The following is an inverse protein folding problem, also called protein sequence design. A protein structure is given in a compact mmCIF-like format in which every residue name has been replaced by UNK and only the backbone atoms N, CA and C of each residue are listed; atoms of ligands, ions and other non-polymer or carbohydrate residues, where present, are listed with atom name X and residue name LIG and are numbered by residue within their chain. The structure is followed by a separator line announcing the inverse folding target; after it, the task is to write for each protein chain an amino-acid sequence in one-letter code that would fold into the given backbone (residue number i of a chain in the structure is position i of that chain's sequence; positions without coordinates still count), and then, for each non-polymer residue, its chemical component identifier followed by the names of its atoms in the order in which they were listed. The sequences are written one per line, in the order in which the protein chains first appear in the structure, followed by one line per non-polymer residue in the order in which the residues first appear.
data_IF_351579178273
#
_entry.id   IF_351579178273
#
_cell.length_a   1.000
_cell.length_b   1.000
_cell.length_c   1.000
_cell.angle_alpha   90.00
_cell.angle_beta   90.00
_cell.angle_gamma   90.00
#
_symmetry.space_group_name_H-M   'P 1'
#
loop_
_entity.id
_entity.type
_entity.pdbx_description
1 polymer ?
#
# COMPACT_ATOMS: atom_id res chain seq x y z
N UNK A 1 13.99 19.21 -2.99
CA UNK A 1 15.19 18.30 -2.57
C UNK A 1 14.52 17.62 -2.09
N UNK A 2 14.57 16.16 -2.00
CA UNK A 2 13.71 15.18 -1.08
C UNK A 2 14.88 15.01 -0.17
N UNK A 3 14.03 14.57 1.25
CA UNK A 3 14.89 14.46 2.43
C UNK A 3 14.66 13.76 3.01
N UNK A 4 14.96 12.62 3.44
CA UNK A 4 13.92 11.44 3.68
C UNK A 4 13.38 11.42 5.11
N UNK A 5 14.66 12.08 6.16
CA UNK A 5 14.36 12.30 7.15
C UNK A 5 13.11 13.48 7.92
N UNK A 6 13.19 14.33 7.08
CA UNK A 6 12.11 15.51 7.00
C UNK A 6 11.01 14.99 6.78
N UNK A 7 10.89 13.99 5.45
CA UNK A 7 9.60 13.07 5.58
C UNK A 7 9.22 12.43 5.82
N UNK A 8 10.10 11.51 6.67
CA UNK A 8 9.77 10.81 8.31
C UNK A 8 8.79 11.63 9.43
N UNK A 9 9.72 12.46 9.50
CA UNK A 9 9.43 13.14 10.51
C UNK A 9 7.84 14.18 10.79
N UNK A 10 7.38 14.28 9.35
CA UNK A 10 6.49 14.94 8.65
C UNK A 10 5.10 14.00 8.90
N UNK A 11 5.44 12.28 8.20
CA UNK A 11 4.94 11.67 8.26
C UNK A 11 4.44 10.54 9.76
N UNK A 12 5.29 10.75 11.01
CA UNK A 12 4.97 10.44 12.33
C UNK A 12 4.36 11.51 12.60
N UNK A 13 4.55 12.81 12.70
CA UNK A 13 3.57 13.61 12.87
C UNK A 13 2.16 13.71 12.37
N UNK A 14 1.89 13.60 11.33
CA UNK A 14 0.96 13.74 10.75
C UNK A 14 -0.20 12.43 10.85
N UNK A 15 0.68 11.29 10.98
CA UNK A 15 -0.25 10.02 11.46
C UNK A 15 -0.63 10.03 13.14
N UNK A 16 0.14 10.70 13.86
CA UNK A 16 -0.05 10.14 15.58
C UNK A 16 -1.52 10.07 15.87
N UNK A 17 -2.42 10.75 15.37
CA UNK A 17 -3.99 10.94 15.79
C UNK A 17 -4.83 10.37 14.96
N UNK A 18 -4.37 9.48 14.27
CA UNK A 18 -5.43 8.61 13.08
C UNK A 18 -6.27 7.57 14.36
N UNK A 19 -7.97 7.89 13.71
CA UNK A 19 -8.72 7.11 14.41
C UNK A 19 -8.92 5.73 13.67
N UNK A 20 -8.12 4.74 13.84
CA UNK A 20 -7.97 3.43 13.71
C UNK A 20 -9.09 2.73 14.13
N UNK A 21 -9.66 3.39 15.04
CA UNK A 21 -10.91 2.78 15.81
C UNK A 21 -12.32 2.50 15.42
N UNK A 22 -12.68 2.47 14.18
CA UNK A 22 -13.55 2.58 12.90
C UNK A 22 -14.62 1.30 13.26
N UNK A 23 -15.70 1.24 12.44
CA UNK A 23 -16.66 0.01 12.93
C UNK A 23 -16.03 -0.74 12.25
N UNK A 24 -16.38 -1.94 12.23
CA UNK A 24 -15.67 -3.36 11.60
C UNK A 24 -15.87 -3.07 10.34
N UNK A 25 -14.82 -3.45 9.77
CA UNK A 25 -14.79 -3.04 7.59
C UNK A 25 -14.27 -1.97 7.87
N UNK A 26 -14.74 -0.85 8.45
CA UNK A 26 -14.46 0.39 7.83
C UNK A 26 -13.52 1.13 7.55
N UNK A 27 -12.70 0.61 8.34
CA UNK A 27 -11.26 1.30 8.64
C UNK A 27 -10.49 0.51 7.39
N UNK A 28 -10.50 -0.66 7.07
CA UNK A 28 -9.89 -1.49 6.00
C UNK A 28 -10.53 -0.87 4.55
N UNK A 29 -11.85 -0.54 4.46
CA UNK A 29 -12.18 0.07 3.19
C UNK A 29 -11.24 1.79 2.70
N UNK A 30 -11.31 2.37 4.52
CA UNK A 30 -10.68 3.77 4.22
C UNK A 30 -9.22 3.77 3.67
N UNK A 31 -8.65 2.67 4.40
CA UNK A 31 -6.88 1.81 4.56
C UNK A 31 -7.33 1.19 2.77
N UNK A 32 -7.71 0.67 1.88
CA UNK A 32 -7.56 0.15 0.89
C UNK A 32 -7.58 1.24 -0.56
N UNK A 33 -8.76 2.34 0.28
CA UNK A 33 -8.81 3.93 -1.09
C UNK A 33 -7.65 4.07 -1.00
N UNK A 34 -6.74 4.71 0.45
CA UNK A 34 -5.55 5.29 0.50
C UNK A 34 -4.58 4.42 0.07
N UNK A 35 -4.06 2.93 0.47
CA UNK A 35 -3.66 2.15 -0.93
C UNK A 35 -3.23 2.60 -2.71
N UNK A 36 -4.70 2.16 -2.80
CA UNK A 36 -5.15 3.15 -4.03
C UNK A 36 -4.46 4.55 -4.27
N UNK A 37 -5.10 5.34 -3.54
CA UNK A 37 -4.50 6.67 -3.79
C UNK A 37 -2.71 7.24 -3.54
N UNK A 38 -2.18 6.04 -2.86
CA UNK A 38 -0.79 5.85 -2.91
C UNK A 38 -0.18 5.70 -3.94
N UNK A 39 -0.87 4.44 -4.81
CA UNK A 39 0.01 4.14 -5.80
C UNK A 39 -0.66 4.64 -7.18
N UNK A 40 -1.52 5.75 -6.66
CA UNK A 40 -1.65 6.88 -7.63
C UNK A 40 -0.08 8.06 -7.56
N UNK A 41 -0.05 8.20 -6.89
CA UNK A 41 1.51 9.21 -6.50
C UNK A 41 2.23 8.50 -7.52
N UNK A 42 2.79 6.78 -7.33
CA UNK A 42 3.38 6.26 -7.66
C UNK A 42 3.53 5.79 -9.36
N UNK A 43 2.73 6.51 -10.28
CA UNK A 43 2.40 5.92 -11.40
C UNK A 43 3.44 5.95 -12.60
N UNK A 44 3.98 7.64 -12.18
CA UNK A 44 5.38 7.66 -12.91
C UNK A 44 6.26 6.73 -12.95
N UNK A 45 6.27 6.23 -12.17
CA UNK A 45 7.42 4.99 -12.10
C UNK A 45 6.60 2.92 -12.67
N UNK A 46 5.69 3.48 -12.93
CA UNK A 46 4.72 2.27 -13.56
C UNK A 46 5.50 1.79 -14.86
N UNK A 47 5.78 0.71 -14.73
CA UNK A 47 5.99 -0.40 -16.30
C UNK A 47 4.43 -0.96 -17.11
N UNK A 48 4.63 -1.40 -17.84
CA UNK A 48 3.25 -2.41 -18.73
C UNK A 48 2.67 -2.91 -17.37
N UNK A 49 2.95 -3.31 -16.76
CA UNK A 49 2.49 -4.48 -16.31
C UNK A 49 2.36 -3.87 -14.84
N UNK A 50 2.89 -2.92 -14.32
CA UNK A 50 2.12 -1.97 -12.89
C UNK A 50 0.95 -1.35 -13.54
N UNK A 51 0.68 -0.98 -14.38
CA UNK A 51 -0.46 -0.26 -15.78
C UNK A 51 -1.41 -1.43 -15.21
N UNK A 52 -1.38 -2.69 -15.64
CA UNK A 52 -2.60 -3.78 -15.31
C UNK A 52 -2.94 -3.88 -14.38
N UNK A 53 -1.58 -4.05 -13.43
CA UNK A 53 -2.22 -4.17 -12.21
C UNK A 53 -2.74 -3.37 -11.32
N UNK A 54 -2.55 -1.99 -11.41
CA UNK A 54 -3.45 -0.95 -11.10
C UNK A 54 -4.79 -0.61 -11.39
N UNK A 55 -5.33 -0.85 -12.39
CA UNK A 55 -7.03 -1.35 -12.97
C UNK A 55 -7.11 -2.48 -11.44
N UNK A 56 -6.38 -3.45 -11.57
CA UNK A 56 -6.96 -4.50 -10.79
C UNK A 56 -7.33 -3.58 -9.22
N UNK A 57 -5.86 -3.37 -8.46
CA UNK A 57 -5.94 -2.71 -7.76
C UNK A 57 -7.01 -1.51 -7.42
N UNK A 58 -7.59 -0.83 -8.45
CA UNK A 58 -8.54 -0.11 -8.52
C UNK A 58 -9.95 -0.35 -8.32
N UNK A 59 -10.24 -1.76 -9.05
CA UNK A 59 -11.47 -2.11 -8.71
C UNK A 59 -11.64 -2.85 -7.04
N UNK A 60 -10.29 -3.65 -7.06
CA UNK A 60 -10.36 -3.95 -5.35
C UNK A 60 -10.44 -2.77 -4.28
N UNK A 61 -10.15 -1.75 -4.41
CA UNK A 61 -10.31 -0.57 -3.57
C UNK A 61 -11.72 -0.52 -3.58
N UNK A 62 -12.57 -0.41 -4.70
CA UNK A 62 -13.94 0.33 -4.92
C UNK A 62 -14.98 -0.92 -4.64
N UNK A 63 -14.84 -2.48 -4.49
CA UNK A 63 -15.96 -3.62 -4.52
C UNK A 63 -14.75 -4.49 -3.72
N UNK A 64 -15.79 -5.11 -3.03
CA UNK A 64 -15.12 -6.72 -2.42
C UNK A 64 -14.49 -7.46 -3.45
N UNK A 65 -13.60 -8.09 -3.56
CA UNK A 65 -12.86 -8.97 -4.21
C UNK A 65 -12.37 -10.17 -3.63
N UNK A 66 -12.76 -11.44 -4.05
CA UNK A 66 -12.45 -12.34 -3.34
C UNK A 66 -10.84 -12.74 -3.85
N UNK A 67 -10.45 -14.03 -3.06
CA UNK A 67 -9.00 -14.55 -3.11
C UNK A 67 -9.00 -15.02 -5.17
N UNK A 68 -10.01 -15.68 -5.10
CA UNK A 68 -9.75 -16.12 -6.75
C UNK A 68 -9.49 -15.13 -7.72
N UNK A 69 -10.67 -14.11 -7.31
CA UNK A 69 -10.32 -12.50 -8.43
C UNK A 69 -8.97 -12.22 -8.58
N UNK A 70 -8.45 -12.20 -7.18
CA UNK A 70 -7.24 -11.71 -7.11
C UNK A 70 -5.88 -12.16 -7.48
N UNK A 71 -5.79 -12.98 -7.35
CA UNK A 71 -4.74 -14.27 -7.63
C UNK A 71 -4.41 -14.30 -9.14
N UNK A 72 -4.86 -13.97 -9.77
CA UNK A 72 -4.41 -13.72 -11.07
C UNK A 72 -2.96 -12.60 -11.12
N UNK A 73 -3.12 -11.75 -11.01
CA UNK A 73 -2.58 -10.44 -10.18
C UNK A 73 -1.59 -10.77 -9.14
N UNK A 74 -1.94 -11.58 -8.11
CA UNK A 74 -0.40 -11.27 -7.41
C UNK A 74 0.17 -12.85 -7.83
N UNK A 75 -0.65 -13.59 -8.80
CA UNK A 75 0.40 -15.20 -9.33
C UNK A 75 1.46 -14.04 -9.89
N UNK A 76 1.04 -12.94 -11.08
CA UNK A 76 1.74 -12.65 -11.89
C UNK A 76 2.80 -11.39 -11.51
N UNK A 77 2.58 -10.78 -10.24
CA UNK A 77 3.41 -10.06 -9.52
C UNK A 77 4.74 -11.07 -9.24
N UNK A 78 4.52 -12.21 -8.08
CA UNK A 78 5.40 -13.26 -8.26
C UNK A 78 6.45 -13.92 -9.24
N UNK A 79 5.81 -13.44 -10.52
CA UNK A 79 6.58 -14.16 -11.18
C UNK A 79 7.27 -12.68 -12.08
N UNK A 80 6.71 -11.53 -12.40
CA UNK A 80 7.34 -10.49 -12.51
C UNK A 80 8.51 -10.12 -11.93
N UNK A 81 8.10 -10.37 -10.75
CA UNK A 81 9.49 -10.31 -9.72
C UNK A 81 10.20 -11.49 -9.51
N UNK A 82 10.54 -12.63 -10.04
CA UNK A 82 11.37 -13.96 -10.03
C UNK A 82 11.89 -13.35 -11.62
N UNK A 83 10.85 -13.18 -12.56
CA UNK A 83 11.67 -13.36 -13.84
C UNK A 83 12.06 -12.18 -14.56
N UNK A 84 11.73 -10.65 -13.87
CA UNK A 84 12.71 -9.39 -14.02
C UNK A 84 13.41 -9.16 -13.58
N UNK A 85 12.81 -8.92 -12.00
CA UNK A 85 14.23 -8.34 -10.57
C UNK A 85 15.02 -9.85 -10.35
N UNK A 86 14.70 -10.64 -10.30
CA UNK A 86 15.67 -11.95 -9.84
C UNK A 86 15.03 -11.79 -8.69
N UNK A 87 13.69 -12.26 -8.22
CA UNK A 87 13.97 -11.60 -6.97
C UNK A 87 12.96 -13.14 -5.94
N UNK A 88 12.90 -14.31 -5.76
CA UNK A 88 12.29 -15.17 -5.59
C UNK A 88 11.40 -15.02 -4.49
N UNK A 89 11.59 -14.20 -3.20
CA UNK A 89 10.89 -14.10 -2.13
C UNK A 89 10.50 -12.53 -1.76
N UNK A 90 9.69 -12.34 -0.87
CA UNK A 90 9.76 -10.96 -0.18
C UNK A 90 10.53 -11.12 0.70
N UNK A 91 11.85 -10.52 0.77
CA UNK A 91 12.74 -10.20 1.59
C UNK A 91 11.98 -9.21 2.67
N UNK A 92 13.06 -8.71 3.83
CA UNK A 92 12.60 -7.90 5.26
C UNK A 92 12.62 -6.49 4.62
N UNK A 93 13.63 -6.70 3.44
CA UNK A 93 14.54 -5.31 3.07
C UNK A 93 14.02 -5.27 1.81
N UNK A 94 14.06 -4.36 1.16
CA UNK A 94 13.53 -3.71 0.00
C UNK A 94 14.63 -2.97 -0.53
N UNK A 95 15.48 -3.65 -1.51
CA UNK A 95 16.81 -2.83 -2.07
C UNK A 95 16.72 -2.00 -3.11
N UNK A 96 15.66 -2.09 -4.07
CA UNK A 96 15.18 -1.57 -5.16
C UNK A 96 13.60 -1.04 -5.45
N UNK A 97 13.90 0.31 -6.02
CA UNK A 97 12.13 0.84 -6.07
C UNK A 97 11.20 -0.30 -6.62
N UNK A 98 11.86 -1.12 -7.54
CA UNK A 98 10.90 -2.13 -8.13
C UNK A 98 10.31 -2.96 -7.15
N UNK A 99 11.24 -3.53 -6.63
CA UNK A 99 10.59 -4.25 -5.34
C UNK A 99 10.03 -3.74 -4.37
N UNK A 100 9.94 -2.55 -3.99
CA UNK A 100 9.29 -1.55 -3.13
C UNK A 100 7.95 -1.82 -3.75
N UNK A 101 7.88 -1.13 -5.04
CA UNK A 101 6.55 -1.18 -5.64
C UNK A 101 5.65 -2.48 -5.73
N UNK A 102 6.46 -3.31 -5.97
CA UNK A 102 5.54 -5.01 -6.37
C UNK A 102 4.68 -5.16 -4.66
N UNK A 103 5.37 -4.35 -3.62
CA UNK A 103 5.13 -4.73 -2.45
C UNK A 103 3.93 -3.75 -1.92
N UNK A 104 3.81 -2.59 -2.68
CA UNK A 104 2.77 -1.83 -2.52
C UNK A 104 1.28 -1.99 -2.90
N UNK A 105 1.63 -2.81 -4.46
CA UNK A 105 1.02 -3.88 -5.45
C UNK A 105 0.55 -5.00 -4.47
N UNK A 106 1.08 -5.81 -3.29
CA UNK A 106 0.41 -6.93 -3.09
C UNK A 106 -0.55 -6.56 -1.71
N UNK A 107 -0.13 -5.33 -1.59
CA UNK A 107 -1.10 -4.70 -0.14
C UNK A 107 -2.64 -4.29 -0.69
N UNK A 108 -1.96 -3.19 -1.47
CA UNK A 108 -3.85 -3.31 -2.42
C UNK A 108 -4.62 -4.32 -2.91
N UNK A 109 -3.45 -5.32 -3.12
CA UNK A 109 -4.30 -6.85 -3.51
C UNK A 109 -4.51 -7.96 -2.43
N UNK A 110 -4.74 -7.32 -1.32
CA UNK A 110 -4.89 -8.11 0.04
C UNK A 110 -6.55 -8.33 -0.35
N UNK A 111 -7.18 -9.46 0.34
CA UNK A 111 -8.60 -9.60 0.04
C UNK A 111 -9.40 -8.80 1.49
N UNK A 112 -10.43 -8.36 1.25
CA UNK A 112 -11.23 -8.35 2.59
C UNK A 112 -11.00 -8.77 3.28
N UNK A 113 -10.34 -8.70 5.07
CA UNK A 113 -10.67 -9.46 6.10
C UNK A 113 -11.88 -10.22 6.78
N UNK A 114 -12.28 -11.45 6.77
CA UNK A 114 -12.80 -11.88 7.70
C UNK A 114 -12.17 -11.89 9.14
N UNK A 115 -11.71 -11.01 9.74
CA UNK A 115 -10.92 -11.33 11.03
C UNK A 115 -11.55 -10.15 11.91
N UNK A 116 -11.28 -10.43 13.33
CA UNK A 116 -11.58 -9.64 14.37
C UNK A 116 -10.86 -8.27 14.09
N UNK A 117 -11.70 -7.39 14.65
CA UNK A 117 -11.40 -6.26 14.93
C UNK A 117 -10.12 -5.84 15.22
N UNK A 118 -9.56 -6.06 16.40
CA UNK A 118 -8.45 -6.05 16.73
C UNK A 118 -7.22 -6.39 16.21
N UNK A 119 -7.55 -7.68 15.58
CA UNK A 119 -6.04 -8.20 14.39
C UNK A 119 -6.05 -6.92 13.32
N UNK A 120 -7.45 -6.57 12.33
CA UNK A 120 -7.78 -5.56 11.27
C UNK A 120 -7.11 -4.43 11.82
N UNK A 121 -6.80 -3.81 12.94
CA UNK A 121 -6.62 -2.32 13.10
C UNK A 121 -5.27 -2.72 13.17
N UNK A 122 -4.48 -3.34 14.05
CA UNK A 122 -2.90 -3.59 14.35
C UNK A 122 -2.29 -4.14 12.67
N UNK A 123 -3.15 -4.70 11.80
CA UNK A 123 -2.26 -5.11 10.90
C UNK A 123 -2.68 -3.76 9.75
N UNK A 124 -3.38 -2.47 9.56
CA UNK A 124 -3.41 -1.63 8.86
C UNK A 124 -2.16 -0.47 9.50
N UNK A 125 -2.35 -0.62 10.64
CA UNK A 125 -1.44 0.19 11.16
C UNK A 125 0.27 -0.52 11.08
N UNK A 126 0.73 -1.81 10.45
CA UNK A 126 1.29 -2.08 10.14
C UNK A 126 1.64 -2.19 8.59
N UNK A 127 0.75 -2.14 7.67
CA UNK A 127 0.45 -2.15 6.92
C UNK A 127 0.94 -0.20 6.44
N UNK A 128 0.39 0.55 6.92
CA UNK A 128 0.73 1.46 6.98
C UNK A 128 2.09 2.42 7.13
N UNK A 129 2.42 2.04 8.01
CA UNK A 129 4.32 1.74 8.42
C UNK A 129 5.13 1.26 7.03
N UNK A 130 4.93 0.28 7.21
CA UNK A 130 5.49 -0.37 5.56
C UNK A 130 5.18 0.41 4.42
N UNK A 131 4.08 0.43 3.94
CA UNK A 131 3.91 1.56 2.63
C UNK A 131 4.86 2.67 3.05
N UNK A 132 4.74 3.73 4.08
CA UNK A 132 5.65 4.99 4.25
C UNK A 132 6.74 4.56 4.30
N UNK A 133 7.46 3.76 4.92
CA UNK A 133 8.78 3.20 4.62
C UNK A 133 9.50 3.05 3.27
N UNK A 134 8.66 2.67 2.62
CA UNK A 134 8.90 2.61 0.99
C UNK A 134 8.30 3.80 0.13
N UNK A 135 7.65 4.61 0.57
CA UNK A 135 7.25 5.72 -0.35
C UNK A 135 8.17 6.44 -0.25
N UNK A 136 8.80 6.70 1.69
CA UNK A 136 9.91 7.66 2.02
C UNK A 136 11.16 7.06 1.64
N UNK A 137 11.69 6.47 1.23
CA UNK A 137 12.92 5.52 1.25
C UNK A 137 12.77 5.65 -0.32
N UNK A 138 11.89 5.66 -1.22
CA UNK A 138 12.18 5.46 -2.27
C UNK A 138 11.91 6.40 -3.72
N UNK A 139 10.43 7.22 -3.24
CA UNK A 139 9.97 8.07 -4.44
C UNK A 139 9.59 9.55 -3.65
N UNK A 140 9.46 9.90 -2.45
CA UNK A 140 9.88 11.11 -2.14
C UNK A 140 8.39 11.55 -2.18
N UNK A 141 7.27 11.37 -1.95
CA UNK A 141 5.63 11.38 -1.58
C UNK A 141 5.18 11.44 -0.34
N UNK A 142 6.04 11.81 0.80
CA UNK A 142 5.26 11.84 2.09
C UNK A 142 4.49 12.43 2.40
N UNK A 143 4.58 13.33 2.24
CA UNK A 143 3.57 14.80 2.75
C UNK A 143 2.09 14.02 2.01
N UNK A 144 1.85 14.02 0.54
CA UNK A 144 0.92 13.70 -0.14
C UNK A 144 0.47 12.76 0.91
N UNK A 145 0.97 11.22 0.08
CA UNK A 145 0.97 10.20 1.42
C UNK A 145 -0.18 10.73 2.57
N UNK A 146 0.41 11.61 3.66
CA UNK A 146 0.01 12.22 5.00
C UNK A 146 -1.14 12.69 4.21
N UNK A 147 -1.35 13.81 3.32
CA UNK A 147 -2.69 14.23 3.10
C UNK A 147 -4.10 13.01 2.57
N UNK A 148 -3.73 12.35 1.97
CA UNK A 148 -4.50 10.85 1.62
C UNK A 148 -4.79 10.28 3.17
N UNK A 149 -4.12 10.22 4.04
CA UNK A 149 -4.34 9.41 4.98
C UNK A 149 -5.32 10.28 6.04
N UNK A 150 -5.37 11.63 6.06
CA UNK A 150 -5.55 12.25 6.70
C UNK A 150 -7.07 12.38 6.40
N UNK A 151 -6.93 12.66 5.22
CA UNK A 151 -8.17 12.64 4.58
C UNK A 151 -9.60 11.32 4.96
N UNK A 152 -8.30 10.05 4.65
CA UNK A 152 -9.25 8.94 5.01
C UNK A 152 -9.54 8.26 6.38
N UNK A 153 -8.69 8.76 7.35
CA UNK A 153 -8.89 9.00 8.98
C UNK A 153 -8.88 9.50 9.72
N UNK A 154 -9.18 10.88 9.39
CA UNK A 154 -9.62 12.38 10.23
C UNK A 154 -11.52 11.91 10.43
N UNK A 155 -11.52 12.41 11.59
CA UNK A 155 -13.30 12.08 11.71
C UNK A 155 -13.94 13.11 11.34
#
# INVERSE_FOLDING_TARGET
MFDPEVEEKLFLAGTANFNLNVVEGEAYARWRLSLFDALGLLRPHFDADCAQWYEVARQAAHRPMDALELKPTRDHIVEYRRSQLGLDKFHQYYTEPMDALTRVFMFALETWPECHRSMMVAGIGQDIDTVADIILEHFGHGRELVEILEKRYKP
#
